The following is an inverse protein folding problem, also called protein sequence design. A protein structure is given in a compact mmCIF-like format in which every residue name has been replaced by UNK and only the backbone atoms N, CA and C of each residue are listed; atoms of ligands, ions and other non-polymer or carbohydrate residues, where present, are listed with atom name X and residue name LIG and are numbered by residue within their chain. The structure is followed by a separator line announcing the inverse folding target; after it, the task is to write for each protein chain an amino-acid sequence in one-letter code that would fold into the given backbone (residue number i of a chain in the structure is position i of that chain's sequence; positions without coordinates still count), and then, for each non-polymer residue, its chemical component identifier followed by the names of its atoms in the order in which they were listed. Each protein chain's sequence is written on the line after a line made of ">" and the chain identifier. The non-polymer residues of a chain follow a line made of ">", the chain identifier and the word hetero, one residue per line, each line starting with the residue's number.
data_IF_787877591391
#
_entry.id   IF_787877591391
#
_cell.length_a   1.000
_cell.length_b   1.000
_cell.length_c   1.000
_cell.angle_alpha   90.00
_cell.angle_beta   90.00
_cell.angle_gamma   90.00
#
_symmetry.space_group_name_H-M   'P 1'
#
loop_
_entity.id
_entity.type
_entity.pdbx_description
1 polymer ?
#
# COMPACT_ATOMS: atom_id res chain seq x y z
N UNK A 1 -18.78 -23.97 -8.67
CA UNK A 1 -18.35 -23.71 -10.15
C UNK A 1 -19.01 -23.19 -11.57
N UNK A 2 -18.26 -23.12 -12.32
CA UNK A 2 -19.29 -22.57 -13.48
C UNK A 2 -18.73 -21.23 -14.24
N UNK A 3 -17.50 -20.63 -12.94
CA UNK A 3 -16.89 -19.38 -13.58
C UNK A 3 -15.09 -20.32 -14.39
N UNK A 4 -14.70 -19.45 -14.43
CA UNK A 4 -12.68 -19.48 -14.86
C UNK A 4 -12.04 -20.11 -13.81
N UNK A 5 -12.60 -19.82 -12.48
CA UNK A 5 -11.84 -20.29 -11.49
C UNK A 5 -12.48 -21.78 -10.77
N UNK A 6 -11.58 -22.67 -10.34
CA UNK A 6 -11.82 -23.73 -9.72
C UNK A 6 -12.23 -23.90 -8.52
N UNK A 7 -12.94 -24.78 -8.17
CA UNK A 7 -14.01 -24.88 -6.61
C UNK A 7 -13.42 -24.59 -5.98
N UNK A 8 -13.93 -23.62 -5.43
CA UNK A 8 -12.99 -23.39 -3.34
C UNK A 8 -12.09 -21.92 -3.47
N UNK A 9 -11.94 -21.59 -5.21
CA UNK A 9 -11.09 -20.29 -5.12
C UNK A 9 -12.01 -19.09 -4.77
N UNK A 10 -11.48 -18.04 -4.09
CA UNK A 10 -12.53 -16.82 -3.88
C UNK A 10 -12.37 -16.03 -5.60
N UNK A 11 -13.46 -15.75 -6.12
CA UNK A 11 -13.72 -15.53 -7.02
C UNK A 11 -14.29 -13.46 -6.64
N UNK A 12 -14.61 -13.36 -5.86
CA UNK A 12 -14.86 -12.14 -5.14
C UNK A 12 -14.71 -11.59 -3.71
N UNK A 13 -14.72 -10.76 -3.10
CA UNK A 13 -14.60 -10.52 -1.95
C UNK A 13 -14.50 -9.13 -1.55
N UNK A 14 -15.23 -9.13 -0.51
CA UNK A 14 -15.39 -7.33 -0.12
C UNK A 14 -14.87 -7.17 1.50
N UNK A 15 -14.40 -6.25 1.67
CA UNK A 15 -14.32 -5.97 2.95
C UNK A 15 -13.97 -4.25 3.40
N UNK A 16 -13.51 -3.96 4.69
CA UNK A 16 -13.14 -2.86 5.06
C UNK A 16 -11.43 -2.49 4.89
N UNK A 17 -11.11 -0.87 4.89
CA UNK A 17 -9.73 -0.30 5.05
C UNK A 17 -9.87 0.49 5.91
N UNK A 18 -9.81 0.42 7.42
CA UNK A 18 -9.83 1.48 8.21
C UNK A 18 -10.94 2.23 7.37
N UNK A 19 -12.51 1.46 7.66
CA UNK A 19 -13.81 1.63 7.54
C UNK A 19 -14.32 2.29 6.53
N UNK A 20 -13.69 2.00 5.30
CA UNK A 20 -13.61 1.97 3.64
C UNK A 20 -13.90 0.73 3.15
N UNK A 21 -15.03 0.92 2.56
CA UNK A 21 -15.73 -0.58 2.21
C UNK A 21 -14.57 -0.22 0.64
N UNK A 22 -14.24 -2.20 0.51
CA UNK A 22 -13.27 -2.07 -0.82
C UNK A 22 -13.96 -3.87 -1.69
N UNK A 23 -13.69 -3.95 -2.30
CA UNK A 23 -14.21 -5.31 -2.93
C UNK A 23 -12.62 -5.61 -3.77
N UNK A 24 -12.72 -7.29 -4.13
CA UNK A 24 -11.31 -7.47 -4.55
C UNK A 24 -12.34 -8.66 -5.65
N UNK A 25 -11.89 -8.96 -6.96
CA UNK A 25 -12.34 -9.50 -7.88
C UNK A 25 -11.00 -10.57 -8.32
N UNK A 26 -11.29 -11.62 -8.80
CA UNK A 26 -10.19 -12.74 -8.92
C UNK A 26 -10.90 -12.86 -10.23
N UNK A 27 -10.32 -12.90 -11.49
CA UNK A 27 -10.86 -13.28 -12.30
C UNK A 27 -10.23 -14.56 -12.57
N UNK A 28 -9.37 -15.42 -12.63
CA UNK A 28 -9.42 -16.86 -12.69
C UNK A 28 -8.82 -16.81 -14.13
N UNK A 29 -8.75 -15.61 -14.96
CA UNK A 29 -8.20 -15.66 -16.92
C UNK A 29 -7.22 -14.99 -17.08
N UNK A 30 -6.87 -15.17 -17.94
CA UNK A 30 -5.38 -14.94 -17.84
C UNK A 30 -5.53 -13.64 -18.81
N UNK A 31 -4.65 -12.49 -18.03
CA UNK A 31 -4.67 -11.27 -18.39
C UNK A 31 -3.39 -10.76 -18.67
N UNK A 32 -2.67 -10.05 -19.60
CA UNK A 32 -1.04 -9.44 -20.17
C UNK A 32 -1.30 -8.02 -19.30
N UNK A 33 -1.84 -7.83 -18.56
CA UNK A 33 -1.87 -6.79 -17.17
C UNK A 33 -2.05 -7.35 -16.03
N UNK A 34 -1.17 -6.34 -15.09
CA UNK A 34 -1.27 -6.22 -13.55
C UNK A 34 -1.36 -5.37 -13.36
N UNK A 35 -0.84 -5.48 -11.84
CA UNK A 35 -1.01 -4.05 -10.96
C UNK A 35 0.49 -3.34 -11.75
N UNK A 36 0.58 -1.94 -11.68
CA UNK A 36 1.86 -1.25 -11.37
C UNK A 36 1.23 0.06 -10.54
N UNK A 37 2.33 0.69 -10.00
CA UNK A 37 2.40 1.97 -9.33
C UNK A 37 1.62 3.15 -9.99
N UNK A 38 1.34 3.10 -11.30
CA UNK A 38 0.67 4.30 -11.65
C UNK A 38 -1.24 4.36 -10.79
N UNK A 39 -1.03 3.09 -10.30
CA UNK A 39 -2.34 3.68 -8.85
C UNK A 39 -2.04 2.81 -8.00
N UNK A 40 -1.89 3.54 -6.69
CA UNK A 40 -1.61 3.25 -5.28
C UNK A 40 -2.94 3.70 -4.43
N UNK A 41 -3.38 3.15 -3.27
CA UNK A 41 -3.48 2.69 -1.92
C UNK A 41 -3.10 3.56 -1.14
N UNK A 42 -3.29 4.51 -0.63
CA UNK A 42 -2.79 5.84 0.28
C UNK A 42 -3.74 5.31 2.17
N UNK A 43 -2.87 4.91 2.70
CA UNK A 43 -3.22 4.49 4.01
C UNK A 43 -2.59 6.01 4.68
N UNK A 44 -3.52 6.48 5.52
CA UNK A 44 -2.91 8.04 6.42
C UNK A 44 -3.37 7.33 8.06
N UNK A 45 -1.63 7.32 8.64
CA UNK A 45 -1.58 6.95 9.63
C UNK A 45 -1.47 8.65 10.74
N UNK A 46 -1.70 7.66 12.05
CA UNK A 46 -1.61 8.70 13.22
C UNK A 46 -0.85 8.65 14.05
N UNK A 47 -0.25 7.40 14.02
CA UNK A 47 1.28 7.70 14.69
C UNK A 47 2.59 6.87 13.78
N UNK A 48 3.39 6.71 14.52
CA UNK A 48 4.88 5.48 13.98
C UNK A 48 4.37 4.15 14.41
N UNK A 49 3.63 3.98 15.14
CA UNK A 49 2.79 2.46 15.81
C UNK A 49 2.03 2.07 14.18
N UNK A 50 1.10 3.09 14.25
CA UNK A 50 0.10 2.80 12.87
C UNK A 50 1.43 2.28 12.27
N UNK A 51 2.43 2.89 11.25
CA UNK A 51 2.79 3.36 10.53
C UNK A 51 3.88 1.96 10.60
N UNK A 52 4.24 1.31 11.33
CA UNK A 52 5.33 0.26 11.18
C UNK A 52 4.06 -1.00 11.42
N UNK A 53 2.90 -1.57 11.78
CA UNK A 53 1.99 -2.04 11.68
C UNK A 53 1.46 -2.31 10.03
N UNK A 54 1.17 -1.01 9.63
CA UNK A 54 1.22 -1.00 8.35
C UNK A 54 1.83 -1.86 7.49
N UNK A 55 2.95 -1.01 7.76
CA UNK A 55 4.02 -1.95 6.73
C UNK A 55 4.29 -3.07 6.80
N UNK A 56 4.56 -3.31 7.95
CA UNK A 56 4.76 -5.11 8.39
C UNK A 56 4.14 -6.05 7.62
N UNK A 57 2.68 -5.74 7.42
CA UNK A 57 1.73 -6.34 7.00
C UNK A 57 1.63 -6.01 5.76
N UNK A 58 2.35 -5.23 4.72
CA UNK A 58 2.14 -4.69 3.40
C UNK A 58 3.01 -4.90 2.60
N UNK A 59 4.12 -4.41 3.50
CA UNK A 59 5.44 -4.13 2.23
C UNK A 59 6.19 -5.54 1.88
N UNK A 60 6.37 -6.29 1.10
CA UNK A 60 6.75 -7.69 0.25
C UNK A 60 8.01 -7.73 -0.57
N UNK A 61 8.15 -6.22 -1.25
CA UNK A 61 8.96 -6.25 -2.16
C UNK A 61 9.85 -4.83 -1.51
N UNK A 62 11.69 -5.68 -1.26
CA UNK A 62 12.02 -4.52 -0.67
C UNK A 62 12.74 -3.72 -1.47
N UNK A 63 12.72 -3.59 -2.71
CA UNK A 63 13.40 -2.99 -4.40
C UNK A 63 12.38 -1.75 -4.12
N UNK A 64 10.83 -1.90 -4.05
CA UNK A 64 10.22 -1.12 -4.01
C UNK A 64 9.86 -0.27 -3.11
N UNK A 65 10.37 -0.34 -1.64
CA UNK A 65 10.25 0.69 -0.32
C UNK A 65 11.27 1.92 -0.81
N UNK A 66 10.13 3.00 -0.75
CA UNK A 66 10.56 4.60 -1.26
C UNK A 66 9.67 5.39 -0.58
N UNK A 67 10.17 6.09 0.39
CA UNK A 67 9.37 7.58 0.94
C UNK A 67 8.24 6.85 1.13
N UNK A 68 7.97 6.04 1.84
CA UNK A 68 6.50 5.45 2.15
C UNK A 68 5.69 4.49 1.45
N UNK A 69 6.11 4.49 0.53
CA UNK A 69 5.86 3.68 -1.05
C UNK A 69 6.14 1.73 -0.59
N UNK A 70 5.29 0.96 -0.71
CA UNK A 70 5.74 -0.49 -0.62
C UNK A 70 4.80 -1.03 -1.59
N UNK A 71 5.15 -2.18 -1.96
CA UNK A 71 4.14 -3.00 -3.15
C UNK A 71 3.99 -4.38 -1.66
N UNK A 72 2.96 -5.04 -1.92
CA UNK A 72 2.72 -6.21 -1.42
C UNK A 72 3.00 -7.25 -2.21
N UNK A 73 2.44 -8.21 -1.28
CA UNK A 73 2.80 -9.54 -2.21
C UNK A 73 2.31 -9.62 -3.32
N UNK A 74 1.22 -9.05 -3.85
CA UNK A 74 -0.11 -9.09 -5.02
C UNK A 74 0.28 -8.48 -6.26
N UNK A 75 1.21 -7.55 -5.63
CA UNK A 75 1.62 -6.46 -6.75
C UNK A 75 1.05 -4.83 -6.34
N UNK A 76 -0.08 -4.53 -5.39
CA UNK A 76 -0.42 -3.93 -5.17
C UNK A 76 0.35 -2.99 -4.95
N UNK A 77 0.77 -1.60 -5.02
CA UNK A 77 1.30 -0.40 -4.42
C UNK A 77 0.73 0.23 -3.55
N UNK A 78 1.02 0.76 -2.14
CA UNK A 78 0.56 1.03 -1.24
C UNK A 78 1.35 2.72 -0.67
N UNK A 79 0.86 3.84 -0.16
CA UNK A 79 1.34 4.67 0.59
C UNK A 79 1.21 4.44 1.72
N UNK A 80 2.44 4.56 2.44
CA UNK A 80 1.96 4.22 4.21
C UNK A 80 2.25 5.70 4.79
N UNK A 81 1.44 6.37 4.92
CA UNK A 81 1.93 7.74 5.05
C UNK A 81 1.58 8.27 6.72
N UNK A 82 1.84 9.43 6.95
CA UNK A 82 1.52 10.31 8.64
C UNK A 82 0.57 10.92 7.72
N UNK A 83 -0.42 11.21 8.74
CA UNK A 83 -1.62 11.79 8.60
C UNK A 83 -1.39 13.52 7.87
N UNK A 84 -0.48 13.86 8.66
CA UNK A 84 -0.17 15.22 8.09
C UNK A 84 1.31 15.08 6.99
N UNK A 85 0.92 14.20 5.86
CA UNK A 85 2.65 14.23 4.61
C UNK A 85 2.56 15.28 4.30
N UNK A 86 1.58 16.23 3.85
CA UNK A 86 1.01 16.96 2.95
C UNK A 86 1.81 18.50 4.06
N UNK A 87 1.71 18.57 5.18
CA UNK A 87 2.57 19.89 5.77
C UNK A 87 3.94 19.16 5.94
N UNK A 88 4.54 17.65 5.95
CA UNK A 88 5.81 17.72 6.26
C UNK A 88 6.69 17.55 4.73
N UNK A 89 5.92 17.24 4.10
CA UNK A 89 6.47 17.54 2.30
C UNK A 89 6.47 18.99 2.25
N UNK A 90 6.07 19.86 2.66
CA UNK A 90 5.98 21.19 2.37
C UNK A 90 7.29 22.08 2.60
N UNK A 91 7.87 21.16 3.88
CA UNK A 91 9.06 21.97 4.51
C UNK A 91 10.73 21.16 3.80
N UNK A 92 11.47 22.11 3.33
CA UNK A 92 12.24 21.68 1.95
C UNK A 92 13.23 20.48 2.59
N UNK A 93 13.51 20.79 3.51
CA UNK A 93 14.53 19.90 4.86
C UNK A 93 14.21 18.17 5.24
N UNK A 94 12.53 18.83 5.68
CA UNK A 94 11.95 17.45 5.98
C UNK A 94 11.37 16.60 4.66
N UNK A 95 10.83 17.06 3.94
CA UNK A 95 11.08 17.03 2.63
C UNK A 95 12.11 16.04 1.83
N UNK A 96 13.65 16.29 1.79
CA UNK A 96 14.65 15.40 1.74
C UNK A 96 14.59 14.92 2.25
N UNK A 97 14.50 14.28 3.41
CA UNK A 97 15.01 12.85 4.33
C UNK A 97 13.94 11.97 4.16
N UNK A 98 12.17 12.47 4.03
CA UNK A 98 11.62 11.78 3.72
C UNK A 98 11.88 10.78 2.03
N UNK A 99 12.46 11.78 1.13
CA UNK A 99 12.56 10.86 -0.34
C UNK A 99 14.14 10.36 0.04
N UNK A 100 14.52 10.29 1.06
CA UNK A 100 15.91 9.34 1.06
C UNK A 100 15.59 8.19 1.76
N UNK A 101 14.03 7.77 3.05
CA UNK A 101 13.61 7.10 3.66
C UNK A 101 13.35 5.97 2.44
N UNK A 102 13.08 4.56 2.99
CA UNK A 102 12.49 3.48 2.85
C UNK A 102 10.37 3.67 3.95
N UNK A 103 10.46 2.92 4.54
CA UNK A 103 9.70 3.20 5.73
C UNK A 103 9.60 4.73 5.97
N UNK A 104 8.62 5.66 6.46
CA UNK A 104 8.77 6.82 6.95
C UNK A 104 9.17 6.33 8.31
N UNK A 105 10.14 7.33 8.79
CA UNK A 105 10.38 7.31 10.38
C UNK A 105 10.05 8.75 11.30
N UNK A 106 9.16 8.65 12.00
CA UNK A 106 8.93 10.15 12.33
C UNK A 106 9.98 10.65 13.06
N UNK A 107 10.45 9.71 13.85
CA UNK A 107 11.57 9.97 14.78
C UNK A 107 12.77 11.10 13.90
N UNK A 108 13.08 10.58 12.85
CA UNK A 108 14.10 11.34 12.16
C UNK A 108 13.80 12.57 11.31
N UNK A 109 12.66 13.11 11.54
CA UNK A 109 12.10 13.81 10.90
C UNK A 109 12.51 15.17 11.53
#
# INVERSE_FOLDING_TARGET
>A
EGGPLDAGTVMFTDFTLRGTWMAATDSGTFHDFTFTPGVSIIVSCRDQEEIDRYWAGLSAVPEAERCGWCVDRLGVSWQIVPYNIAELMANAATRDKILHMGKIDLTKL
#
